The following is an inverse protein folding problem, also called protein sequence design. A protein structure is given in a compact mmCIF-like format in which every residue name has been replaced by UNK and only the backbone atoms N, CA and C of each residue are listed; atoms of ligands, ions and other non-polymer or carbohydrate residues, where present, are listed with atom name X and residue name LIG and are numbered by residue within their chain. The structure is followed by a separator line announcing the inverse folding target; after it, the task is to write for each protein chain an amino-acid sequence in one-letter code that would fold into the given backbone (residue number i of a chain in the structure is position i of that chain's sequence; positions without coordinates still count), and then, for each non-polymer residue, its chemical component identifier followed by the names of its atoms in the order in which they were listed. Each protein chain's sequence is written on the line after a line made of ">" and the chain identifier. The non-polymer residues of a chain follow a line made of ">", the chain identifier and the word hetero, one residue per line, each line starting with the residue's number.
data_IF_632449929805
#
_entry.id   IF_632449929805
#
_cell.length_a   1.000
_cell.length_b   1.000
_cell.length_c   1.000
_cell.angle_alpha   90.00
_cell.angle_beta   90.00
_cell.angle_gamma   90.00
#
_symmetry.space_group_name_H-M   'P 1'
#
loop_
_entity.id
_entity.type
_entity.pdbx_description
1 polymer ?
#
# COMPACT_ATOMS: atom_id res chain seq x y z
N UNK A 1 40.81 -2.36 -102.06
CA UNK A 1 40.77 -1.25 -102.74
C UNK A 1 40.01 -0.08 -102.10
N UNK A 2 40.48 1.29 -102.39
CA UNK A 2 40.16 2.68 -101.87
C UNK A 2 40.12 3.00 -100.20
N UNK A 3 40.13 3.37 -99.85
CA UNK A 3 40.52 4.96 -99.99
C UNK A 3 39.57 6.02 -98.93
N UNK A 4 40.20 5.95 -97.61
CA UNK A 4 40.00 7.36 -96.32
C UNK A 4 39.42 8.40 -97.52
N UNK A 5 38.91 9.64 -96.64
CA UNK A 5 39.46 10.08 -95.38
C UNK A 5 38.52 10.83 -94.04
N UNK A 6 38.93 10.86 -93.02
CA UNK A 6 39.06 12.08 -92.03
C UNK A 6 38.31 13.28 -92.07
N UNK A 7 37.70 13.76 -91.43
CA UNK A 7 38.00 14.64 -90.66
C UNK A 7 37.31 15.09 -88.94
N UNK A 8 37.97 16.01 -88.45
CA UNK A 8 38.54 15.51 -86.74
C UNK A 8 36.99 17.07 -86.46
N UNK A 9 37.09 16.83 -85.05
CA UNK A 9 36.98 18.17 -83.84
C UNK A 9 35.60 18.55 -83.47
N UNK A 10 34.97 18.39 -82.31
CA UNK A 10 35.29 19.24 -81.25
C UNK A 10 34.68 18.54 -79.86
N UNK A 11 35.89 18.28 -79.00
CA UNK A 11 35.97 18.30 -77.95
C UNK A 11 35.48 19.79 -77.10
N UNK A 12 34.38 19.74 -76.48
CA UNK A 12 34.60 20.63 -74.85
C UNK A 12 33.07 20.86 -74.83
N UNK A 13 33.14 20.67 -73.31
CA UNK A 13 31.92 21.16 -72.45
C UNK A 13 30.73 20.33 -72.25
N UNK A 14 30.70 19.10 -71.33
CA UNK A 14 30.34 19.15 -70.44
C UNK A 14 30.94 18.24 -68.68
N UNK A 15 31.44 18.68 -68.60
CA UNK A 15 32.05 18.53 -67.14
C UNK A 15 31.38 19.94 -66.10
N UNK A 16 30.25 20.09 -65.78
CA UNK A 16 29.55 20.74 -65.24
C UNK A 16 28.16 20.81 -64.30
N UNK A 17 28.17 19.64 -64.00
CA UNK A 17 26.54 19.16 -63.27
C UNK A 17 26.70 17.77 -62.28
N UNK A 18 27.99 17.69 -61.77
CA UNK A 18 27.77 16.35 -60.61
C UNK A 18 28.08 16.88 -59.67
N UNK A 19 27.50 17.80 -58.99
CA UNK A 19 28.55 18.37 -57.57
C UNK A 19 27.26 19.35 -56.87
N UNK A 20 26.05 18.76 -56.41
CA UNK A 20 25.18 19.80 -55.08
C UNK A 20 23.69 18.40 -55.16
N UNK A 21 24.08 17.20 -54.95
CA UNK A 21 23.15 16.52 -54.47
C UNK A 21 23.89 15.74 -52.70
N UNK A 22 24.74 16.42 -52.02
CA UNK A 22 24.82 15.67 -50.45
C UNK A 22 24.52 16.75 -49.57
N UNK A 23 23.30 16.32 -49.14
CA UNK A 23 23.11 16.89 -47.71
C UNK A 23 22.22 17.67 -47.14
N UNK A 24 20.64 16.63 -47.38
CA UNK A 24 19.87 16.33 -46.90
C UNK A 24 19.52 14.94 -46.20
N UNK A 25 20.12 14.13 -45.38
CA UNK A 25 20.28 13.44 -44.84
C UNK A 25 19.24 14.02 -43.48
N UNK A 26 17.88 14.24 -43.67
CA UNK A 26 17.03 14.64 -42.86
C UNK A 26 17.45 13.87 -41.58
N UNK A 27 17.96 13.95 -40.71
CA UNK A 27 17.66 13.09 -39.19
C UNK A 27 15.90 12.82 -39.17
N UNK A 28 15.48 11.85 -39.97
CA UNK A 28 13.98 11.44 -39.00
C UNK A 28 14.90 10.53 -38.00
N UNK A 29 14.56 11.87 -36.44
CA UNK A 29 14.30 11.30 -35.66
C UNK A 29 13.16 10.29 -35.52
N UNK A 30 12.69 8.96 -35.66
CA UNK A 30 12.05 8.03 -35.54
C UNK A 30 11.35 8.44 -34.16
N UNK A 31 10.22 9.30 -34.29
CA UNK A 31 9.79 9.55 -32.55
C UNK A 31 10.18 7.94 -31.49
N UNK A 32 10.42 8.41 -30.29
CA UNK A 32 11.00 7.46 -29.41
C UNK A 32 9.75 6.84 -29.20
N UNK A 33 9.33 5.21 -29.22
CA UNK A 33 8.20 4.76 -28.80
C UNK A 33 7.88 5.34 -27.22
N UNK A 34 6.40 5.23 -27.54
CA UNK A 34 5.93 5.52 -26.17
C UNK A 34 6.39 4.68 -24.91
N UNK A 35 7.03 5.36 -23.95
CA UNK A 35 7.66 4.57 -23.04
C UNK A 35 6.33 3.70 -22.20
N UNK A 36 7.09 1.92 -22.60
CA UNK A 36 6.12 0.37 -22.47
C UNK A 36 5.77 0.79 -21.14
N UNK A 37 4.41 0.97 -20.91
CA UNK A 37 3.75 0.80 -19.01
C UNK A 37 4.08 -0.86 -18.79
N UNK A 38 4.59 -0.68 -17.77
CA UNK A 38 4.63 -1.83 -16.82
C UNK A 38 3.60 -1.81 -16.16
N UNK A 39 2.96 -3.23 -16.34
CA UNK A 39 1.49 -3.84 -15.58
C UNK A 39 2.48 -4.41 -14.44
N UNK A 40 1.51 -4.08 -13.16
CA UNK A 40 2.03 -4.69 -11.94
C UNK A 40 0.82 -4.88 -11.00
N UNK A 41 0.71 -5.58 -9.91
CA UNK A 41 -0.58 -6.09 -8.74
C UNK A 41 -0.09 -5.66 -7.70
N UNK A 42 -0.88 -4.85 -6.94
CA UNK A 42 -0.81 -4.72 -5.16
C UNK A 42 -1.68 -5.31 -4.68
N UNK A 43 -1.53 -6.56 -3.83
CA UNK A 43 -2.41 -7.45 -2.79
C UNK A 43 -2.67 -6.23 -1.42
N UNK A 44 -3.92 -6.11 -1.14
CA UNK A 44 -4.19 -5.83 0.13
C UNK A 44 -4.38 -7.05 0.98
N UNK A 45 -3.86 -6.99 2.19
CA UNK A 45 -4.36 -7.87 3.23
C UNK A 45 -5.85 -7.74 3.30
N UNK A 46 -6.54 -6.41 3.35
CA UNK A 46 -7.81 -6.50 3.97
C UNK A 46 -8.96 -5.96 2.88
N UNK A 47 -10.03 -5.82 3.05
CA UNK A 47 -11.09 -5.45 2.16
C UNK A 47 -10.77 -3.83 2.02
N UNK A 48 -11.40 -3.04 1.33
CA UNK A 48 -11.31 -1.49 0.90
C UNK A 48 -11.49 -0.54 1.79
N UNK A 49 -10.65 -0.25 2.45
CA UNK A 49 -11.00 0.62 4.08
C UNK A 49 -10.01 2.03 3.82
N UNK A 50 -10.33 2.79 4.65
CA UNK A 50 -9.73 4.14 4.51
C UNK A 50 -7.80 3.51 4.44
N UNK A 51 -7.45 2.96 5.87
CA UNK A 51 -5.79 2.30 6.02
C UNK A 51 -5.54 1.93 3.99
N UNK A 52 -6.16 2.05 3.11
CA UNK A 52 -5.48 1.58 1.95
C UNK A 52 -5.79 3.13 0.95
N UNK A 53 -5.89 4.57 1.68
CA UNK A 53 -6.40 5.64 1.20
C UNK A 53 -5.75 6.03 -0.03
N UNK A 54 -4.26 5.83 0.54
CA UNK A 54 -2.88 6.69 -0.53
C UNK A 54 -2.93 5.75 -1.74
N UNK A 55 -3.16 4.67 -1.58
CA UNK A 55 -3.01 3.61 -2.52
C UNK A 55 -4.22 3.92 -3.70
N UNK A 56 -5.40 4.11 -3.21
CA UNK A 56 -6.09 4.23 -3.94
C UNK A 56 -6.08 6.15 -4.65
N UNK A 57 -5.82 7.13 -3.88
CA UNK A 57 -5.34 7.94 -4.33
C UNK A 57 -4.45 7.89 -5.33
N UNK A 58 -3.40 7.41 -5.12
CA UNK A 58 -2.12 7.30 -6.23
C UNK A 58 -2.70 7.01 -7.46
N UNK A 59 -3.60 5.73 -7.74
CA UNK A 59 -4.35 5.48 -8.63
C UNK A 59 -5.29 6.68 -9.01
N UNK A 60 -6.39 7.27 -8.25
CA UNK A 60 -6.96 8.11 -8.68
C UNK A 60 -6.65 9.39 -9.33
N UNK A 61 -5.80 9.75 -8.43
CA UNK A 61 -4.62 11.29 -8.85
C UNK A 61 -4.13 10.87 -10.31
N UNK A 62 -3.86 9.44 -10.65
CA UNK A 62 -3.11 8.95 -11.97
C UNK A 62 -1.30 9.27 -11.13
N UNK A 63 -0.76 8.95 -9.96
CA UNK A 63 0.62 8.97 -9.97
C UNK A 63 1.15 7.78 -10.07
N UNK A 64 0.40 6.60 -9.78
CA UNK A 64 1.18 6.00 -11.16
C UNK A 64 1.64 5.57 -12.88
N UNK A 65 0.25 5.96 -13.28
CA UNK A 65 0.88 6.34 -14.54
C UNK A 65 1.78 7.67 -15.00
N UNK A 66 1.80 8.31 -13.68
CA UNK A 66 3.03 9.70 -14.22
C UNK A 66 4.48 8.61 -14.05
N UNK A 67 4.70 7.82 -13.68
CA UNK A 67 5.74 6.65 -13.36
C UNK A 67 5.54 5.43 -13.84
N UNK A 68 5.15 5.29 -15.31
CA UNK A 68 4.53 4.32 -16.11
C UNK A 68 4.18 3.11 -15.54
N UNK A 69 3.71 3.01 -14.84
CA UNK A 69 2.71 1.91 -13.81
C UNK A 69 1.43 1.90 -14.25
N UNK A 70 0.78 0.72 -14.43
CA UNK A 70 -0.89 0.23 -14.83
C UNK A 70 -0.69 -0.89 -13.52
N UNK A 71 -1.39 -0.39 -12.29
CA UNK A 71 -1.33 -1.06 -11.07
C UNK A 71 -2.42 -1.59 -10.85
N UNK A 72 -2.44 -2.60 -10.78
CA UNK A 72 -4.26 -3.62 -10.52
C UNK A 72 -4.07 -3.52 -8.87
N UNK A 73 -5.52 -2.49 -8.36
CA UNK A 73 -4.98 -2.69 -6.58
C UNK A 73 -6.45 -4.06 -6.37
N UNK A 74 -5.86 -5.00 -5.75
CA UNK A 74 -6.33 -6.15 -5.18
C UNK A 74 -6.64 -6.37 -3.80
N UNK A 75 -7.99 -6.37 -3.75
CA UNK A 75 -8.81 -6.35 -2.30
C UNK A 75 -8.43 -7.78 -1.50
N UNK A 76 -8.11 -7.42 -0.12
CA UNK A 76 -8.31 -9.01 0.65
C UNK A 76 -9.03 -8.75 1.30
N UNK A 77 -8.86 -10.02 2.72
CA UNK A 77 -9.70 -10.11 3.38
C UNK A 77 -9.23 -10.96 4.54
N UNK A 78 -9.91 -11.03 5.93
CA UNK A 78 -9.17 -12.09 6.96
C UNK A 78 -8.35 -13.11 6.33
N UNK A 79 -8.57 -13.76 5.63
CA UNK A 79 -7.70 -15.03 5.29
C UNK A 79 -6.82 -14.79 3.82
N UNK A 80 -6.34 -13.58 3.44
CA UNK A 80 -5.43 -13.66 2.15
C UNK A 80 -4.23 -13.67 2.67
N UNK A 81 -3.70 -14.88 1.70
CA UNK A 81 -2.36 -14.75 2.46
C UNK A 81 -1.26 -14.43 1.71
N UNK A 82 -0.88 -12.88 1.95
CA UNK A 82 -0.21 -12.21 0.82
C UNK A 82 1.13 -12.27 0.80
N UNK A 83 1.93 -12.58 1.30
CA UNK A 83 3.23 -13.30 2.08
C UNK A 83 3.57 -13.98 0.94
N UNK A 84 2.43 -14.82 0.86
CA UNK A 84 2.91 -16.76 0.76
C UNK A 84 2.55 -16.24 -1.11
N UNK A 85 1.67 -15.49 -1.56
CA UNK A 85 1.12 -14.70 -2.46
C UNK A 85 2.18 -13.68 -3.16
N UNK A 86 2.83 -12.92 -2.70
CA UNK A 86 4.14 -12.40 -2.96
C UNK A 86 5.35 -13.48 -3.28
N UNK A 87 5.50 -13.92 -2.13
CA UNK A 87 6.97 -15.18 -2.51
C UNK A 87 6.34 -16.22 -3.23
N UNK A 88 5.54 -16.78 -3.81
CA UNK A 88 5.04 -17.25 -5.01
C UNK A 88 5.23 -16.79 -6.72
N UNK A 89 5.21 -15.36 -5.98
CA UNK A 89 5.34 -14.88 -8.08
C UNK A 89 3.85 -14.39 -8.23
N UNK A 90 2.54 -14.87 -7.42
CA UNK A 90 1.03 -14.75 -7.89
C UNK A 90 0.55 -13.34 -7.77
N UNK A 91 1.61 -12.40 -7.08
CA UNK A 91 1.59 -10.62 -7.18
C UNK A 91 2.83 -10.01 -7.02
N UNK A 92 3.46 -8.73 -7.57
CA UNK A 92 4.86 -8.39 -7.41
C UNK A 92 4.66 -7.94 -5.91
N UNK A 93 3.64 -6.95 -5.78
CA UNK A 93 3.64 -6.51 -4.46
C UNK A 93 2.57 -6.65 -3.49
N UNK A 94 2.58 -6.54 -1.96
CA UNK A 94 1.54 -7.02 -1.20
C UNK A 94 1.55 -5.94 -0.25
N UNK A 95 0.67 -5.66 0.39
CA UNK A 95 0.55 -4.82 1.87
C UNK A 95 0.30 -6.28 3.09
N UNK A 96 1.44 -5.97 4.29
CA UNK A 96 1.25 -6.79 4.85
C UNK A 96 1.82 -5.84 6.69
N UNK A 97 2.26 -6.11 7.56
CA UNK A 97 2.84 -5.52 8.71
C UNK A 97 4.09 -6.27 9.02
N UNK A 98 5.18 -5.57 9.56
CA UNK A 98 6.28 -5.71 9.96
C UNK A 98 6.55 -6.85 10.35
N UNK A 99 5.51 -7.03 11.80
CA UNK A 99 5.63 -8.65 12.17
C UNK A 99 4.96 -9.49 11.79
N UNK A 100 4.09 -9.45 10.96
CA UNK A 100 3.81 -10.68 9.41
C UNK A 100 5.12 -10.63 8.27
N UNK A 101 5.30 -9.70 8.13
CA UNK A 101 7.07 -9.72 7.31
C UNK A 101 7.81 -10.93 7.86
N UNK A 102 8.06 -10.33 9.19
CA UNK A 102 9.31 -11.06 10.16
C UNK A 102 9.15 -12.45 10.67
N UNK A 103 7.88 -12.61 10.81
CA UNK A 103 7.40 -14.46 10.70
C UNK A 103 7.31 -14.78 9.30
N UNK A 104 7.29 -14.58 8.03
CA UNK A 104 7.64 -15.01 6.90
C UNK A 104 8.58 -15.14 6.63
N UNK A 105 9.83 -14.55 7.10
CA UNK A 105 10.98 -14.34 7.10
C UNK A 105 12.27 -15.43 7.85
N UNK A 106 11.24 -15.48 8.98
CA UNK A 106 11.66 -16.91 10.09
C UNK A 106 11.49 -18.02 9.53
N UNK A 107 10.30 -18.26 8.65
CA UNK A 107 9.69 -19.67 7.53
C UNK A 107 10.78 -19.61 6.69
N UNK A 108 11.65 -18.67 6.33
CA UNK A 108 12.66 -18.68 5.23
C UNK A 108 11.98 -17.94 3.89
N UNK A 109 11.13 -16.84 3.75
CA UNK A 109 10.59 -16.76 3.09
C UNK A 109 11.05 -14.69 2.47
N UNK A 110 11.90 -14.67 1.10
CA UNK A 110 13.24 -13.73 1.29
C UNK A 110 12.12 -12.76 0.80
N UNK A 111 11.24 -11.53 1.63
CA UNK A 111 10.59 -10.51 1.37
C UNK A 111 11.49 -9.75 2.09
N UNK A 112 11.05 -8.30 1.78
CA UNK A 112 11.73 -6.72 1.54
C UNK A 112 10.81 -6.24 1.80
N UNK A 113 10.72 -5.22 3.15
CA UNK A 113 9.93 -3.95 2.65
C UNK A 113 10.27 -2.70 2.36
N UNK A 114 9.55 -2.08 2.03
CA UNK A 114 10.16 -0.83 0.59
C UNK A 114 9.46 0.46 0.59
N UNK A 115 8.37 0.29 1.53
CA UNK A 115 7.51 0.95 1.96
C UNK A 115 7.08 0.77 3.71
N UNK A 116 6.30 1.80 4.20
CA UNK A 116 5.72 1.80 5.63
C UNK A 116 4.49 2.48 5.57
N UNK A 117 3.20 2.53 5.39
CA UNK A 117 2.69 3.38 5.49
C UNK A 117 2.33 4.28 7.04
N UNK A 118 1.73 3.06 8.08
CA UNK A 118 2.01 3.95 9.35
C UNK A 118 3.31 3.89 10.16
N UNK A 119 3.55 5.15 10.85
CA UNK A 119 4.50 5.39 11.53
C UNK A 119 4.41 4.91 13.44
N UNK A 120 3.14 5.17 13.18
CA UNK A 120 2.45 4.39 14.70
C UNK A 120 1.46 2.87 14.34
N UNK A 121 1.19 1.93 14.93
CA UNK A 121 0.65 1.15 15.15
C UNK A 121 -0.51 1.75 15.36
N UNK A 122 -1.71 1.33 14.41
CA UNK A 122 -2.72 1.71 14.66
C UNK A 122 -4.22 0.96 15.25
N UNK A 123 -3.45 -0.75 15.94
CA UNK A 123 -4.68 -1.18 16.20
C UNK A 123 -4.03 -1.57 18.35
N UNK A 124 -5.24 -1.71 18.56
CA UNK A 124 -5.72 -1.59 20.08
C UNK A 124 -6.71 -2.36 20.33
N UNK A 125 -6.67 -2.85 21.97
CA UNK A 125 -8.25 -3.38 22.30
C UNK A 125 -9.23 -2.19 22.83
N UNK A 126 -10.56 -2.43 22.15
CA UNK A 126 -11.23 -1.69 22.81
C UNK A 126 -12.18 -2.36 23.35
N UNK A 127 -12.62 -1.57 24.32
CA UNK A 127 -13.87 -2.02 25.40
C UNK A 127 -15.07 -0.82 25.32
N UNK A 128 -16.19 -1.20 26.09
CA UNK A 128 -16.96 -0.25 26.65
C UNK A 128 -16.50 0.96 27.48
N UNK A 129 -16.87 1.73 27.12
CA UNK A 129 -16.35 3.28 27.91
C UNK A 129 -17.13 3.00 29.49
N UNK A 130 -18.09 2.52 29.69
CA UNK A 130 -18.87 2.28 30.84
C UNK A 130 -18.40 0.98 31.34
N UNK A 131 -17.84 0.42 31.26
CA UNK A 131 -16.57 -0.54 32.25
C UNK A 131 -15.55 0.51 33.03
N UNK A 132 -15.28 1.62 33.02
CA UNK A 132 -14.49 2.68 33.38
C UNK A 132 -13.03 2.19 33.72
N UNK A 133 -11.98 1.17 32.87
CA UNK A 133 -11.19 0.53 32.72
C UNK A 133 -10.03 2.04 32.65
N UNK A 134 -8.92 2.18 33.46
CA UNK A 134 -7.56 2.48 33.46
C UNK A 134 -6.44 2.07 32.84
N UNK A 135 -6.61 1.21 32.24
CA UNK A 135 -5.59 0.49 31.78
C UNK A 135 -5.94 -0.86 31.03
N UNK A 136 -5.01 -1.34 30.13
CA UNK A 136 -5.14 -2.55 29.32
C UNK A 136 -4.99 -4.00 30.73
N UNK A 137 -3.97 -3.47 31.34
CA UNK A 137 -3.93 -4.86 32.98
C UNK A 137 -5.73 -4.92 33.20
N UNK A 138 -6.18 -4.30 33.32
CA UNK A 138 -7.78 -4.42 34.12
C UNK A 138 -8.88 -5.33 33.16
N UNK A 139 -8.92 -4.83 31.65
CA UNK A 139 -9.19 -5.66 30.50
C UNK A 139 -9.17 -6.69 30.79
N UNK A 140 -7.89 -7.66 30.86
CA UNK A 140 -7.90 -8.80 31.15
C UNK A 140 -8.44 -10.17 32.49
N UNK A 141 -8.85 -8.99 33.11
CA UNK A 141 -8.94 -9.41 34.49
C UNK A 141 -10.27 -10.57 34.32
N UNK A 142 -11.25 -10.60 33.07
CA UNK A 142 -11.96 -11.98 32.67
C UNK A 142 -12.45 -11.05 31.74
N UNK A 143 -13.82 -11.93 31.57
CA UNK A 143 -14.60 -11.40 30.16
C UNK A 143 -14.31 -12.28 28.53
N UNK A 144 -14.72 -11.37 27.34
CA UNK A 144 -14.56 -12.38 26.30
C UNK A 144 -13.45 -11.59 25.41
N UNK A 145 -12.14 -11.82 25.03
CA UNK A 145 -11.88 -11.42 23.80
C UNK A 145 -11.56 -11.67 22.65
N UNK A 146 -12.21 -10.63 21.40
CA UNK A 146 -12.42 -10.90 20.36
C UNK A 146 -10.57 -10.64 19.47
N UNK A 147 -10.17 -11.88 18.91
CA UNK A 147 -9.14 -11.30 18.01
C UNK A 147 -9.06 -12.01 16.74
N UNK A 148 -8.58 -11.79 15.78
CA UNK A 148 -8.22 -12.54 14.50
C UNK A 148 -6.72 -13.60 15.01
N UNK A 149 -7.38 -14.89 14.62
CA UNK A 149 -6.31 -15.64 14.91
C UNK A 149 -5.11 -15.56 14.37
N UNK A 150 -4.03 -16.30 15.42
CA UNK A 150 -2.47 -15.89 14.78
C UNK A 150 -2.11 -14.28 14.69
N UNK A 151 -2.85 -13.42 15.60
CA UNK A 151 -2.41 -12.50 15.84
C UNK A 151 -0.73 -12.13 16.69
N UNK A 152 0.56 -11.57 16.27
CA UNK A 152 1.71 -12.02 17.16
C UNK A 152 1.35 -11.24 18.44
N UNK A 153 0.50 -9.99 18.61
CA UNK A 153 0.22 -9.34 19.88
C UNK A 153 -0.27 -10.44 20.64
N UNK A 154 -0.84 -10.76 20.50
CA UNK A 154 -1.76 -11.85 21.02
C UNK A 154 -0.55 -12.67 22.10
N UNK A 155 0.48 -13.05 22.10
CA UNK A 155 1.42 -13.45 22.96
C UNK A 155 1.95 -12.98 23.70
N UNK A 156 2.15 -11.32 22.90
CA UNK A 156 2.97 -9.91 24.25
C UNK A 156 2.03 -10.23 24.97
N UNK A 157 0.17 -10.01 25.06
CA UNK A 157 -0.87 -9.76 25.77
C UNK A 157 -0.80 -10.91 26.85
N UNK A 158 -0.57 -12.06 25.96
CA UNK A 158 -0.49 -13.31 27.30
C UNK A 158 0.50 -13.67 28.14
N UNK A 159 1.44 -13.14 27.26
CA UNK A 159 2.75 -13.06 28.28
C UNK A 159 2.85 -12.00 29.52
N UNK A 160 2.44 -10.30 29.04
CA UNK A 160 2.60 -9.74 30.30
C UNK A 160 1.32 -9.80 31.31
N UNK A 161 0.02 -9.82 30.71
CA UNK A 161 -1.20 -10.02 31.60
C UNK A 161 -2.13 -11.45 31.72
N UNK A 162 -1.19 -12.13 31.54
CA UNK A 162 -1.65 -13.68 31.32
C UNK A 162 -3.30 -13.71 30.95
N UNK A 163 -3.62 -14.34 29.69
CA UNK A 163 -4.83 -14.53 29.08
C UNK A 163 -5.88 -15.86 30.37
N UNK A 164 -5.59 -16.11 30.33
CA UNK A 164 -6.51 -17.35 31.71
C UNK A 164 -7.79 -17.51 32.16
N UNK A 165 -8.06 -15.89 32.39
CA UNK A 165 -9.19 -15.54 32.78
C UNK A 165 -9.88 -14.92 31.74
N UNK A 166 -9.79 -15.05 30.49
CA UNK A 166 -10.56 -14.54 29.12
C UNK A 166 -10.48 -15.59 28.32
N UNK A 167 -12.13 -15.64 27.65
CA UNK A 167 -12.35 -16.25 26.42
C UNK A 167 -12.36 -15.70 25.67
N UNK A 168 -10.84 -16.16 24.95
CA UNK A 168 -10.59 -15.90 23.44
C UNK A 168 -11.46 -16.35 22.37
N UNK A 169 -11.82 -15.63 21.59
CA UNK A 169 -12.74 -15.78 20.50
C UNK A 169 -12.65 -15.67 18.70
N UNK A 170 -12.20 -15.90 18.02
CA UNK A 170 -12.26 -15.39 16.50
C UNK A 170 -12.67 -13.91 16.58
N UNK A 171 -12.40 -13.20 15.73
CA UNK A 171 -12.66 -12.02 15.03
C UNK A 171 -12.61 -12.05 13.59
N UNK A 172 -14.06 -11.82 13.70
CA UNK A 172 -14.30 -12.11 11.65
C UNK A 172 -14.56 -10.86 11.29
N UNK A 173 -14.17 -9.38 11.84
CA UNK A 173 -14.77 -7.90 11.55
C UNK A 173 -16.38 -7.92 11.47
N UNK A 174 -16.78 -8.89 12.13
CA UNK A 174 -17.92 -8.48 12.86
C UNK A 174 -18.35 -7.88 13.88
N UNK A 175 -18.77 -6.46 14.27
CA UNK A 175 -19.05 -5.87 15.32
C UNK A 175 -19.88 -5.89 16.05
N UNK A 176 -21.32 -6.85 15.87
CA UNK A 176 -22.33 -7.06 16.29
C UNK A 176 -22.23 -7.84 17.45
N UNK A 177 -21.06 -8.69 18.41
CA UNK A 177 -20.62 -9.20 19.17
C UNK A 177 -20.18 -8.56 20.40
N UNK A 178 -19.35 -7.44 19.82
CA UNK A 178 -19.36 -6.10 21.41
C UNK A 178 -20.47 -5.49 21.24
N UNK A 179 -21.27 -5.08 19.82
CA UNK A 179 -22.31 -4.17 20.72
C UNK A 179 -23.27 -4.81 21.78
N UNK A 180 -23.31 -5.79 21.36
CA UNK A 180 -24.35 -6.53 22.24
C UNK A 180 -23.94 -7.25 23.54
N UNK A 181 -22.13 -7.47 24.00
CA UNK A 181 -21.79 -7.60 25.17
C UNK A 181 -20.76 -6.76 25.55
N UNK A 182 -21.72 -6.28 26.98
CA UNK A 182 -20.34 -4.63 27.25
C UNK A 182 -19.50 -5.49 27.93
N UNK A 183 -19.24 -6.86 28.12
CA UNK A 183 -17.86 -6.98 28.81
C UNK A 183 -17.20 -7.67 28.02
N UNK A 184 -17.02 -7.58 26.46
CA UNK A 184 -16.41 -7.91 25.41
C UNK A 184 -15.35 -6.94 25.55
N UNK A 185 -13.86 -7.41 25.15
CA UNK A 185 -13.03 -6.51 24.96
C UNK A 185 -12.89 -7.02 23.25
N UNK A 186 -12.01 -6.44 22.36
CA UNK A 186 -12.24 -6.25 21.02
C UNK A 186 -10.67 -5.57 20.25
N UNK A 187 -10.16 -6.59 19.70
CA UNK A 187 -8.86 -5.86 18.51
C UNK A 187 -9.51 -5.13 17.82
N UNK A 188 -9.22 -4.02 17.58
CA UNK A 188 -9.54 -3.09 16.59
C UNK A 188 -8.64 -2.08 15.88
N UNK A 189 -8.70 -2.05 14.62
CA UNK A 189 -8.44 -0.75 14.15
C UNK A 189 -8.91 0.46 14.69
N UNK A 190 -8.08 1.36 15.32
CA UNK A 190 -8.59 2.97 15.65
C UNK A 190 -9.76 3.45 14.13
N UNK A 191 -9.31 3.46 13.30
CA UNK A 191 -9.85 4.14 12.08
C UNK A 191 -11.16 3.34 11.72
N UNK A 192 -11.24 1.89 12.42
CA UNK A 192 -12.36 1.37 11.71
C UNK A 192 -13.42 0.88 12.81
N UNK A 193 -13.12 0.18 13.64
CA UNK A 193 -14.72 -0.51 14.86
C UNK A 193 -14.73 0.27 15.88
N UNK A 194 -13.81 1.01 16.36
CA UNK A 194 -14.21 2.37 17.03
C UNK A 194 -15.17 3.31 16.66
N UNK A 195 -15.06 3.81 15.30
CA UNK A 195 -16.13 4.54 14.83
C UNK A 195 -17.49 3.73 14.28
N UNK A 196 -17.62 2.96 13.63
CA UNK A 196 -18.68 2.04 13.51
C UNK A 196 -19.56 1.65 15.05
N UNK A 197 -18.94 1.41 16.13
CA UNK A 197 -19.54 1.05 17.57
C UNK A 197 -19.93 2.73 17.61
N UNK A 198 -19.39 3.76 17.49
CA UNK A 198 -19.69 5.09 17.99
C UNK A 198 -21.38 5.00 17.20
N UNK A 199 -21.09 5.07 16.23
CA UNK A 199 -22.47 5.53 14.84
C UNK A 199 -23.30 4.19 15.54
N UNK A 200 -22.77 3.13 15.72
CA UNK A 200 -24.37 2.30 16.41
C UNK A 200 -24.63 2.55 17.96
N UNK A 201 -24.44 3.83 18.86
CA UNK A 201 -24.89 3.98 20.19
C UNK A 201 -24.32 3.39 20.87
N UNK A 202 -22.89 2.72 20.62
CA UNK A 202 -21.80 2.31 21.85
C UNK A 202 -20.51 3.26 22.04
N UNK A 203 -20.43 3.66 22.67
CA UNK A 203 -19.02 4.71 23.55
C UNK A 203 -18.01 3.58 23.97
N UNK A 204 -17.09 3.57 22.74
CA UNK A 204 -16.02 2.32 22.73
C UNK A 204 -14.78 3.45 23.52
N UNK A 205 -14.06 2.68 24.18
CA UNK A 205 -12.11 2.60 24.82
C UNK A 205 -11.58 2.45 24.22
N UNK A 206 -10.56 2.90 23.72
CA UNK A 206 -9.64 2.14 23.23
C UNK A 206 -8.20 2.08 23.76
N UNK A 207 -7.47 0.93 24.30
CA UNK A 207 -6.38 0.89 24.52
C UNK A 207 -5.42 0.58 23.64
N UNK A 208 -4.58 1.52 23.12
CA UNK A 208 -3.36 1.10 21.98
C UNK A 208 -2.28 0.33 22.32
N UNK A 209 -1.83 -0.75 21.11
CA UNK A 209 -0.72 -1.66 21.71
C UNK A 209 0.05 -1.05 21.58
N UNK A 210 0.53 0.82 20.47
CA UNK A 210 1.72 1.13 20.93
C UNK A 210 1.64 1.89 22.37
N UNK A 211 0.79 2.27 23.17
CA UNK A 211 1.21 2.92 24.26
C UNK A 211 2.29 1.56 25.11
N UNK A 212 1.98 0.10 24.64
CA UNK A 212 2.77 -1.03 25.68
C UNK A 212 3.73 -1.30 24.85
N UNK A 213 4.55 -0.77 24.11
CA UNK A 213 5.57 -0.87 23.48
C UNK A 213 5.25 -1.80 22.29
N UNK A 214 3.94 -2.38 21.82
CA UNK A 214 4.00 -3.00 20.46
C UNK A 214 3.76 -1.99 19.60
N UNK A 215 4.66 -1.53 18.77
CA UNK A 215 4.73 -0.10 17.67
C UNK A 215 5.24 -0.76 16.50
N UNK A 216 5.46 -1.94 15.67
CA UNK A 216 6.01 -2.04 14.50
C UNK A 216 5.08 -1.31 13.53
N UNK A 217 6.14 -1.25 12.49
CA UNK A 217 5.24 -0.75 11.13
C UNK A 217 4.26 -1.51 10.98
N UNK A 218 2.83 -0.84 9.98
CA UNK A 218 2.05 -1.56 9.44
C UNK A 218 1.88 -0.72 8.23
N UNK A 219 0.91 -1.53 7.21
CA UNK A 219 0.93 -1.19 5.66
C UNK A 219 1.80 -0.93 4.67
N UNK A 220 2.96 -2.16 5.50
CA UNK A 220 4.02 -1.99 4.66
C UNK A 220 3.92 -2.75 3.07
N UNK A 221 4.20 -2.03 1.84
CA UNK A 221 4.58 -2.57 1.00
C UNK A 221 5.84 -3.69 0.89
N UNK A 222 5.30 -5.04 0.84
CA UNK A 222 6.50 -5.84 0.70
C UNK A 222 6.91 -6.62 -0.67
N UNK A 223 7.81 -6.95 -1.41
CA UNK A 223 8.17 -7.92 -2.51
C UNK A 223 8.81 -8.34 -2.44
N UNK A 224 9.53 -9.33 -3.09
CA UNK A 224 10.68 -10.54 -3.10
C UNK A 224 11.57 -9.60 -3.49
N UNK A 225 12.98 -10.26 -2.48
CA UNK A 225 14.43 -9.11 -2.76
C UNK A 225 14.76 -9.50 -4.48
N UNK A 226 14.75 -10.75 -5.03
CA UNK A 226 15.07 -11.41 -5.97
C UNK A 226 13.63 -10.12 -7.32
N UNK A 227 12.90 -9.39 -6.68
CA UNK A 227 12.09 -8.65 -7.61
C UNK A 227 13.00 -6.92 -7.17
N UNK A 228 12.97 -6.27 -6.18
CA UNK A 228 14.04 -5.38 -6.08
C UNK A 228 15.14 -5.40 -6.70
N UNK A 229 16.16 -6.72 -6.93
CA UNK A 229 17.60 -6.43 -7.45
C UNK A 229 17.15 -6.44 -9.05
N UNK A 230 16.54 -7.29 -9.61
CA UNK A 230 15.97 -6.72 -10.96
C UNK A 230 15.22 -6.16 -11.43
N UNK A 231 14.46 -5.41 -11.34
CA UNK A 231 14.04 -4.48 -11.27
C UNK A 231 13.94 -2.99 -10.28
N UNK A 232 14.70 -2.38 -10.37
CA UNK A 232 14.91 -1.49 -8.86
C UNK A 232 14.21 -0.18 -9.16
N UNK A 233 14.15 0.31 -10.65
CA UNK A 233 13.40 1.04 -10.97
C UNK A 233 12.31 1.12 -10.86
N UNK A 234 11.27 -0.03 -11.04
CA UNK A 234 10.10 -0.45 -10.94
C UNK A 234 9.50 -0.53 -9.64
N UNK A 235 10.41 -0.98 -8.59
CA UNK A 235 9.97 -0.44 -7.19
C UNK A 235 10.36 0.56 -6.34
N UNK A 236 10.97 1.90 -6.93
CA UNK A 236 11.09 3.11 -6.60
C UNK A 236 9.79 3.60 -7.46
N UNK A 237 9.74 3.67 -9.35
CA UNK A 237 8.54 4.08 -9.45
C UNK A 237 7.24 3.93 -8.41
N UNK A 238 6.91 2.63 -8.12
CA UNK A 238 5.69 2.30 -7.09
C UNK A 238 6.19 3.24 -6.08
N UNK A 239 7.42 3.13 -5.27
CA UNK A 239 7.13 3.82 -3.60
C UNK A 239 7.19 5.25 -4.11
N UNK A 240 7.60 5.97 -5.11
CA UNK A 240 7.22 7.61 -5.22
C UNK A 240 6.28 7.59 -5.62
N UNK A 241 5.08 7.02 -6.53
CA UNK A 241 3.65 7.08 -6.91
C UNK A 241 3.09 6.78 -5.52
N UNK A 242 2.67 5.97 -4.72
CA UNK A 242 2.38 5.50 -3.44
C UNK A 242 2.50 6.56 -2.24
N UNK A 243 4.04 7.35 -2.61
CA UNK A 243 4.17 8.67 -1.77
C UNK A 243 3.35 9.55 -2.29
N UNK A 244 2.89 10.11 -3.34
CA UNK A 244 2.32 10.46 -3.82
C UNK A 244 0.80 10.61 -3.57
N UNK A 245 0.63 9.35 -3.53
CA UNK A 245 -0.77 8.96 -3.02
C UNK A 245 -1.44 9.54 -1.86
N UNK A 246 -0.81 9.29 -0.90
CA UNK A 246 -0.66 9.40 0.62
C UNK A 246 -0.24 11.13 0.39
N UNK A 247 0.45 11.95 0.45
CA UNK A 247 -0.12 13.05 0.40
C UNK A 247 -1.07 13.65 -0.01
N UNK A 248 -1.88 13.32 -1.15
CA UNK A 248 -3.22 13.64 -1.93
C UNK A 248 -4.03 12.77 -0.90
N UNK A 249 -3.99 11.77 -0.47
CA UNK A 249 -5.50 10.98 0.37
C UNK A 249 -5.25 12.36 1.67
N UNK A 250 -3.81 12.66 2.16
CA UNK A 250 -3.86 12.95 3.76
C UNK A 250 -3.80 14.99 3.17
N UNK A 251 -3.95 15.32 1.99
CA UNK A 251 -4.71 16.81 1.60
C UNK A 251 -6.14 16.58 1.52
N UNK A 252 -6.75 15.28 0.33
CA UNK A 252 -8.30 15.51 0.10
C UNK A 252 -8.73 13.96 0.40
N UNK A 253 -9.04 13.40 1.42
CA UNK A 253 -9.07 11.93 1.15
C UNK A 253 -10.27 11.43 0.48
N UNK A 254 -11.47 12.34 -0.55
CA UNK A 254 -13.01 12.17 -0.43
C UNK A 254 -12.71 11.43 -1.71
N UNK A 255 -12.05 11.88 -2.85
CA UNK A 255 -11.86 11.24 -4.33
C UNK A 255 -11.68 9.74 -3.76
N UNK A 256 -10.74 9.24 -3.02
CA UNK A 256 -10.07 8.20 -3.23
C UNK A 256 -11.08 6.91 -1.72
N UNK A 257 -11.71 7.66 -0.79
CA UNK A 257 -13.02 7.27 -0.43
C UNK A 257 -14.48 6.87 -1.06
N UNK A 258 -14.73 7.75 -2.25
CA UNK A 258 -15.34 7.44 -3.31
C UNK A 258 -15.29 6.05 -3.57
N UNK A 259 -14.08 5.44 -4.14
CA UNK A 259 -13.91 4.65 -4.91
C UNK A 259 -13.66 3.21 -3.55
N UNK A 260 -12.86 3.50 -2.63
CA UNK A 260 -13.09 2.71 -1.31
C UNK A 260 -14.34 1.99 -1.08
N UNK A 261 -15.32 3.07 -0.58
CA UNK A 261 -16.66 2.85 -0.61
C UNK A 261 -17.76 2.15 -1.64
N UNK A 262 -17.34 2.37 -2.97
CA UNK A 262 -17.73 1.38 -3.89
C UNK A 262 -17.71 0.09 -4.32
N UNK A 263 -16.35 -0.04 -3.36
CA UNK A 263 -15.49 -1.60 -3.18
C UNK A 263 -16.35 -2.16 -1.84
N UNK A 264 -16.63 -1.30 -1.33
CA UNK A 264 -17.21 -1.77 0.33
C UNK A 264 -17.83 -0.91 1.02
N UNK A 265 -19.29 -1.66 0.34
CA UNK A 265 -20.77 -0.96 0.72
C UNK A 265 -20.77 -1.04 1.90
N UNK A 266 -19.97 -1.93 2.68
CA UNK A 266 -20.84 -2.49 4.43
C UNK A 266 -20.52 -1.39 4.78
N UNK A 267 -19.48 -0.38 4.56
CA UNK A 267 -19.03 0.81 4.97
C UNK A 267 -19.94 2.03 5.00
N UNK A 268 -19.84 2.55 6.13
CA UNK A 268 -21.29 3.92 5.80
C UNK A 268 -19.95 5.09 5.35
N UNK A 269 -19.96 6.12 4.59
CA UNK A 269 -19.30 7.04 4.21
C UNK A 269 -18.87 8.29 5.05
N UNK A 270 -19.96 7.96 6.03
CA UNK A 270 -19.29 9.15 7.59
C UNK A 270 -18.19 8.27 8.17
N UNK A 271 -18.23 7.07 8.07
CA UNK A 271 -16.92 6.40 8.70
C UNK A 271 -15.79 6.33 8.51
N UNK A 272 -15.78 6.14 6.53
CA UNK A 272 -14.83 7.00 5.49
C UNK A 272 -13.92 8.06 5.99
N UNK A 273 -14.60 9.19 6.23
CA UNK A 273 -14.45 10.24 6.41
C UNK A 273 -13.67 11.11 7.52
N UNK A 274 -14.49 10.35 8.99
CA UNK A 274 -13.98 9.97 10.54
C UNK A 274 -12.80 9.41 10.39
N UNK A 275 -12.42 8.14 9.89
CA UNK A 275 -11.54 7.58 9.43
C UNK A 275 -10.15 8.09 8.72
N UNK A 276 -10.11 8.77 8.10
CA UNK A 276 -9.29 9.79 7.34
C UNK A 276 -8.56 10.50 8.16
N UNK A 277 -9.21 11.30 9.64
CA UNK A 277 -8.75 12.21 10.49
C UNK A 277 -7.89 11.44 11.03
N UNK A 278 -8.88 10.18 11.75
CA UNK A 278 -8.38 9.52 13.12
C UNK A 278 -7.02 8.97 12.53
N UNK A 279 -6.61 8.54 11.39
CA UNK A 279 -5.26 8.04 10.72
C UNK A 279 -4.29 9.00 10.63
N UNK A 280 -4.78 9.89 10.29
CA UNK A 280 -3.61 11.20 9.26
C UNK A 280 -2.11 11.55 10.57
N UNK A 281 -2.58 11.43 11.85
CA UNK A 281 -1.51 11.68 12.71
C UNK A 281 -0.58 10.26 12.50
N UNK A 282 -0.97 8.93 12.67
CA UNK A 282 -0.61 7.73 12.59
C UNK A 282 0.40 7.67 11.45
N UNK A 283 -0.26 7.90 10.26
CA UNK A 283 0.29 7.73 9.18
C UNK A 283 1.54 9.03 9.09
N UNK A 284 1.47 10.25 9.41
CA UNK A 284 2.52 11.06 9.11
C UNK A 284 3.37 11.02 10.17
N UNK A 285 3.38 10.51 11.89
CA UNK A 285 4.24 10.01 12.85
C UNK A 285 5.56 11.53 12.96
N UNK A 286 4.92 12.68 12.53
CA UNK A 286 6.09 13.56 12.93
C UNK A 286 6.47 13.57 11.49
N UNK A 287 6.67 12.58 10.44
CA UNK A 287 7.50 12.90 8.78
C UNK A 287 7.24 14.27 8.40
N UNK A 288 8.29 14.57 7.51
CA UNK A 288 7.74 15.43 6.04
C UNK A 288 7.20 15.05 5.14
N UNK A 289 6.38 15.51 4.61
CA UNK A 289 5.78 14.86 3.28
C UNK A 289 6.27 14.16 2.33
N UNK A 290 7.41 14.44 2.21
CA UNK A 290 8.42 14.28 1.24
C UNK A 290 9.03 12.58 1.59
N UNK A 291 9.27 12.58 3.04
CA UNK A 291 9.58 11.38 4.03
C UNK A 291 8.40 10.30 4.08
N UNK A 292 7.31 10.41 3.74
CA UNK A 292 6.01 9.41 3.82
C UNK A 292 6.69 8.12 3.64
N UNK A 293 6.39 7.06 3.98
CA UNK A 293 6.57 5.53 3.76
C UNK A 293 8.13 5.10 4.32
N UNK A 294 9.05 6.07 4.77
CA UNK A 294 10.40 5.54 5.27
C UNK A 294 10.39 5.11 6.22
N UNK A 295 10.98 4.26 6.54
CA UNK A 295 11.58 3.26 7.49
C UNK A 295 12.82 4.04 8.33
N UNK A 296 12.99 4.01 9.48
CA UNK A 296 14.15 3.89 10.54
C UNK A 296 14.44 2.52 10.98
N UNK A 297 15.77 2.23 11.74
CA UNK A 297 16.38 1.48 11.93
C UNK A 297 16.59 1.90 13.71
N UNK A 298 15.76 3.05 14.07
CA UNK A 298 15.45 2.74 15.67
C UNK A 298 14.44 2.37 16.25
#
# INVERSE_FOLDING_TARGET
>A
MSLLPTRPGRILLAWLGLSLVLGLVACSGEPAAPPEVQRTALQLNWVPEPEFGGYYAAQETGAFAAEGLEVAIRPGGAQSPVEQMVAAGQVEFGITSADGLLMARDQGVDLVAIYAAYQSFPEGIMVHASRGLKSLAEVFTGGTLGVIPGTPFLKLLEREYGLGKMKVVPHDNNIAPFLQNPLMAQQCFVSSEPIVARHAGVDPQVFMLSDIGFNPYTGLIVTRRQTLERHPERVQALVRAVRRGWQAYLADPAPANRVMQALNPTMAATTFAEAAVIQAPLIRGGLADDQLGTMTLE
#
